data_IF_875996979311
#
_entry.id   IF_875996979311
#
_cell.length_a   1.000
_cell.length_b   1.000
_cell.length_c   1.000
_cell.angle_alpha   90.00
_cell.angle_beta   90.00
_cell.angle_gamma   90.00
#
_symmetry.space_group_name_H-M   'P 1'
#
loop_
_entity.id
_entity.type
_entity.pdbx_description
1 polymer ?
#
# COMPACT_ATOMS: atom_id res chain seq x y z
N UNK A 1 5.66 6.81 15.51
CA UNK A 1 4.59 6.06 15.88
C UNK A 1 4.98 4.78 15.46
N UNK A 2 4.97 3.49 16.87
CA UNK A 2 5.13 2.30 16.64
C UNK A 2 4.23 1.86 15.53
N UNK A 3 4.69 1.00 14.38
CA UNK A 3 4.07 0.02 13.50
C UNK A 3 3.13 -1.21 14.15
N UNK A 4 2.06 -1.81 13.59
CA UNK A 4 1.25 -2.44 14.49
C UNK A 4 2.22 -3.74 14.13
N UNK A 5 3.25 -3.88 13.50
CA UNK A 5 3.94 -5.39 13.42
C UNK A 5 5.64 -5.03 13.60
N UNK A 6 6.72 -5.57 14.00
CA UNK A 6 7.78 -5.28 14.53
C UNK A 6 8.99 -4.93 13.10
N UNK A 7 8.48 -5.26 12.40
CA UNK A 7 9.25 -6.32 11.23
C UNK A 7 8.89 -5.04 10.37
N UNK A 8 8.18 -4.23 9.93
CA UNK A 8 7.25 -3.70 9.14
C UNK A 8 7.84 -1.87 9.42
N UNK A 9 7.45 -1.40 8.74
CA UNK A 9 7.73 0.02 8.70
C UNK A 9 6.44 1.36 8.32
N UNK A 10 5.80 0.63 7.57
CA UNK A 10 4.88 1.54 7.01
C UNK A 10 3.64 0.76 7.76
N UNK A 11 3.22 0.07 8.07
CA UNK A 11 1.73 -0.65 8.44
C UNK A 11 0.99 0.14 9.42
N UNK A 12 -0.21 0.14 9.36
CA UNK A 12 -1.24 1.22 9.78
C UNK A 12 -3.01 0.75 9.43
N UNK A 13 -3.76 1.04 10.34
CA UNK A 13 -4.99 1.52 9.72
C UNK A 13 -5.34 2.66 8.86
N UNK A 14 -6.04 2.48 7.97
CA UNK A 14 -6.20 3.82 7.38
C UNK A 14 -7.58 4.51 7.51
N UNK A 15 -8.70 3.70 8.09
CA UNK A 15 -9.45 4.55 8.98
C UNK A 15 -9.22 4.72 10.34
N UNK A 16 -10.43 6.01 10.40
CA UNK A 16 -9.80 6.40 12.18
C UNK A 16 -11.10 5.28 12.73
N UNK A 17 -10.53 4.70 14.17
CA UNK A 17 -10.94 3.07 15.25
C UNK A 17 -11.48 1.88 14.52
N UNK A 18 -10.89 1.98 12.89
CA UNK A 18 -11.08 0.51 12.38
C UNK A 18 -10.04 0.11 12.32
N UNK A 19 -10.20 -1.58 12.29
CA UNK A 19 -8.72 -2.27 11.63
C UNK A 19 -9.26 -2.66 10.33
N UNK A 20 -10.78 -2.30 9.51
CA UNK A 20 -11.35 -2.68 8.25
C UNK A 20 -10.40 -2.76 7.12
N UNK A 21 -9.60 -1.92 7.34
CA UNK A 21 -8.14 -1.93 6.02
C UNK A 21 -7.10 -1.28 6.82
N UNK A 22 -5.80 -2.18 6.89
CA UNK A 22 -4.41 -2.07 7.41
C UNK A 22 -3.54 -2.23 5.99
N UNK A 23 -3.17 -1.17 5.72
CA UNK A 23 -2.16 -1.00 4.71
C UNK A 23 -0.53 -1.19 5.58
N UNK A 24 0.48 -1.63 4.37
CA UNK A 24 1.31 -2.21 5.21
C UNK A 24 2.37 -2.36 3.83
N UNK A 25 4.47 -2.42 4.38
CA UNK A 25 5.00 -2.67 3.57
C UNK A 25 4.90 -4.43 3.42
N UNK A 26 5.68 -5.27 2.68
CA UNK A 26 5.74 -6.70 2.79
C UNK A 26 6.31 -7.02 4.12
N UNK A 27 4.92 -8.16 4.86
CA UNK A 27 5.54 -8.57 6.35
C UNK A 27 6.68 -9.80 5.92
N UNK A 28 7.40 -9.23 6.16
CA UNK A 28 8.49 -10.83 5.73
C UNK A 28 8.81 -11.90 7.08
N UNK A 29 8.95 -11.07 8.03
CA UNK A 29 8.67 -11.89 9.44
C UNK A 29 7.82 -11.36 10.44
N UNK A 30 6.51 -12.38 10.79
CA UNK A 30 5.80 -11.78 11.82
C UNK A 30 5.86 -13.37 12.89
N UNK A 31 5.88 -12.64 14.38
CA UNK A 31 5.72 -13.45 15.42
C UNK A 31 4.45 -14.25 15.33
N UNK A 32 4.53 -15.38 16.09
CA UNK A 32 3.06 -16.12 16.33
C UNK A 32 2.85 -15.10 17.28
N UNK A 33 2.98 -14.43 18.25
CA UNK A 33 2.11 -13.04 18.97
C UNK A 33 1.64 -12.26 17.84
N UNK A 34 1.70 -12.02 16.76
CA UNK A 34 1.43 -11.10 16.15
C UNK A 34 0.10 -11.40 15.12
N UNK A 35 0.78 -12.63 14.94
CA UNK A 35 -0.84 -13.92 14.21
C UNK A 35 -2.04 -14.00 14.84
N UNK A 36 -1.66 -14.11 15.92
CA UNK A 36 -2.71 -14.28 17.04
C UNK A 36 -3.46 -13.32 17.49
N UNK A 37 -2.82 -11.87 17.27
CA UNK A 37 -3.50 -10.47 17.52
C UNK A 37 -3.86 -10.57 15.96
N UNK A 38 -3.57 -11.01 15.13
CA UNK A 38 -4.34 -10.78 13.80
C UNK A 38 -5.57 -11.39 13.40
N UNK A 39 -5.28 -12.98 14.16
CA UNK A 39 -6.47 -13.53 14.04
C UNK A 39 -7.67 -12.97 15.12
N UNK A 40 -7.17 -12.56 16.63
CA UNK A 40 -8.24 -12.01 17.19
C UNK A 40 -9.20 -10.81 16.66
N UNK A 41 -8.20 -10.37 15.89
CA UNK A 41 -9.18 -8.71 15.65
C UNK A 41 -9.54 -8.96 13.84
N UNK A 42 -9.59 -10.46 13.68
CA UNK A 42 -10.68 -10.71 12.30
C UNK A 42 -9.76 -10.06 10.67
N UNK A 43 -8.36 -9.86 11.39
CA UNK A 43 -7.39 -9.82 10.16
C UNK A 43 -7.15 -10.91 9.17
N UNK A 44 -8.19 -11.56 8.55
CA UNK A 44 -7.71 -13.12 7.82
C UNK A 44 -7.36 -12.97 6.78
N UNK A 45 -8.10 -11.87 5.72
CA UNK A 45 -8.06 -10.97 4.58
C UNK A 45 -6.86 -10.92 4.05
N UNK A 46 -5.73 -11.54 3.27
CA UNK A 46 -4.50 -10.76 3.00
C UNK A 46 -4.46 -10.77 1.81
N UNK A 47 -3.98 -9.29 1.59
CA UNK A 47 -3.79 -8.87 -0.44
C UNK A 47 -2.35 -8.60 -0.74
N UNK A 48 -2.17 -9.53 -1.29
CA UNK A 48 -0.56 -9.18 -1.98
C UNK A 48 -1.05 -8.27 -3.08
N UNK A 49 -0.35 -6.97 -3.16
CA UNK A 49 -0.28 -6.38 -4.75
C UNK A 49 0.74 -6.65 -5.55
N UNK A 50 2.14 -7.56 -5.03
CA UNK A 50 2.94 -7.83 -5.41
C UNK A 50 2.82 -8.52 -7.01
N UNK A 51 4.00 -8.65 -8.25
CA UNK A 51 3.28 -9.44 -9.08
C UNK A 51 4.54 -10.55 -8.34
N UNK A 52 4.53 -11.96 -9.50
CA UNK A 52 4.84 -13.16 -9.29
C UNK A 52 6.26 -12.96 -9.13
N UNK A 53 7.05 -12.23 -9.63
CA UNK A 53 8.63 -12.27 -9.74
C UNK A 53 8.72 -11.75 -8.66
N UNK A 54 8.32 -10.27 -7.94
CA UNK A 54 8.72 -9.45 -6.47
C UNK A 54 8.54 -10.45 -5.55
N UNK A 55 7.21 -11.10 -5.20
CA UNK A 55 7.19 -12.51 -4.28
C UNK A 55 8.11 -13.33 -4.39
N UNK A 56 8.45 -13.87 -5.60
CA UNK A 56 9.42 -15.07 -5.58
C UNK A 56 11.13 -14.47 -5.03
N UNK A 57 11.11 -13.22 -4.79
CA UNK A 57 12.18 -12.71 -4.37
C UNK A 57 12.10 -11.92 -2.99
N UNK A 58 11.12 -11.81 -2.10
CA UNK A 58 10.95 -11.09 -0.85
C UNK A 58 9.04 -12.73 -0.70
N UNK A 59 9.50 -13.29 0.23
CA UNK A 59 8.37 -14.33 0.16
C UNK A 59 7.73 -13.64 1.96
N UNK A 60 6.73 -13.22 1.59
CA UNK A 60 5.00 -13.44 3.11
C UNK A 60 5.18 -14.80 3.94
N UNK A 61 5.40 -15.13 5.08
CA UNK A 61 4.93 -16.20 5.52
C UNK A 61 3.29 -16.29 6.13
N UNK A 62 2.89 -15.36 5.81
CA UNK A 62 0.90 -15.76 5.47
C UNK A 62 0.74 -15.92 4.12
N UNK A 63 1.30 -16.10 3.25
CA UNK A 63 1.07 -16.81 1.84
C UNK A 63 0.52 -18.62 2.35
N UNK A 64 1.35 -19.03 3.03
CA UNK A 64 1.70 -20.12 3.34
C UNK A 64 0.74 -20.74 4.65
N UNK A 65 0.23 -20.02 5.28
CA UNK A 65 -0.64 -20.14 6.80
C UNK A 65 -1.85 -20.17 6.50
N UNK A 66 -2.56 -21.31 6.72
CA UNK A 66 -3.30 -21.82 6.28
C UNK A 66 -4.66 -21.16 7.39
N UNK A 67 -4.23 -20.31 8.18
CA UNK A 67 -5.56 -19.63 9.37
C UNK A 67 -5.86 -17.93 8.26
N UNK A 68 -5.16 -17.45 7.11
CA UNK A 68 -5.51 -16.64 6.20
C UNK A 68 -5.88 -17.08 5.01
N UNK A 69 -6.71 -15.86 4.64
CA UNK A 69 -7.08 -16.16 2.99
C UNK A 69 -6.16 -15.13 2.60
N UNK A 70 -5.13 -15.88 1.63
CA UNK A 70 -4.22 -15.06 0.53
C UNK A 70 -4.36 -14.65 -0.35
N UNK A 71 -4.71 -13.89 -1.21
CA UNK A 71 -5.00 -13.30 -2.36
C UNK A 71 -3.62 -12.62 -2.66
N UNK A 72 -3.38 -13.17 -4.51
CA UNK A 72 -2.31 -11.85 -5.12
C UNK A 72 -3.11 -11.50 -6.31
N UNK A 73 -3.07 -10.18 -6.12
CA UNK A 73 -3.90 -9.17 -7.21
C UNK A 73 -2.69 -8.24 -7.55
N UNK A 74 -1.97 -8.85 -8.50
CA UNK A 74 -0.86 -7.91 -8.91
C UNK A 74 -1.12 -6.97 -9.37
N UNK A 75 -0.92 -5.53 -8.88
CA UNK A 75 -1.06 -4.14 -9.93
C UNK A 75 0.45 -3.99 -10.53
N UNK A 76 -0.14 -3.51 -11.80
CA UNK A 76 0.85 -3.36 -13.02
C UNK A 76 1.15 -1.96 -12.67
N UNK A 77 2.22 -1.23 -13.61
CA UNK A 77 2.30 -0.05 -13.48
C UNK A 77 3.05 0.88 -12.51
N UNK A 78 3.19 0.51 -11.48
CA UNK A 78 4.18 0.43 -10.10
C UNK A 78 5.40 0.29 -9.61
N UNK A 79 5.16 -0.86 -10.85
CA UNK A 79 6.72 -1.65 -10.35
C UNK A 79 8.59 -1.39 -11.18
N UNK A 80 7.63 -0.23 -11.60
CA UNK A 80 9.19 0.56 -12.06
C UNK A 80 9.49 1.59 -11.48
N UNK A 81 10.41 2.41 -10.88
CA UNK A 81 10.41 3.93 -10.60
C UNK A 81 10.89 4.77 -11.67
N UNK A 82 9.76 5.56 -11.80
CA UNK A 82 9.96 6.84 -12.41
C UNK A 82 11.45 7.36 -12.87
N UNK A 83 11.53 7.99 -14.07
CA UNK A 83 12.85 8.56 -14.23
C UNK A 83 12.64 9.93 -13.71
N UNK A 84 11.88 11.09 -13.83
CA UNK A 84 11.43 12.01 -13.43
C UNK A 84 10.14 11.93 -12.18
N UNK A 85 10.37 13.01 -11.76
CA UNK A 85 9.26 13.78 -10.81
C UNK A 85 8.28 13.73 -11.07
N UNK A 86 8.09 14.45 -12.70
CA UNK A 86 6.80 14.58 -13.29
C UNK A 86 6.07 13.80 -13.80
N UNK A 87 7.01 12.06 -13.77
CA UNK A 87 6.27 11.46 -14.06
C UNK A 87 5.33 10.07 -12.96
N UNK A 88 5.58 10.66 -12.16
CA UNK A 88 5.29 9.85 -10.32
C UNK A 88 3.78 10.10 -10.70
N UNK A 89 2.67 11.01 -10.53
CA UNK A 89 1.68 10.70 -10.57
C UNK A 89 1.22 10.26 -11.83
N UNK A 90 1.56 10.21 -13.20
CA UNK A 90 1.29 8.81 -14.34
C UNK A 90 1.47 8.17 -14.31
N UNK A 91 3.10 7.67 -13.18
CA UNK A 91 2.73 6.46 -13.15
C UNK A 91 1.54 5.52 -12.05
N UNK A 92 1.28 6.68 -11.01
CA UNK A 92 -0.69 6.23 -10.39
C UNK A 92 -1.82 6.08 -11.27
N UNK A 93 -1.62 7.07 -11.83
CA UNK A 93 -2.62 6.86 -12.83
C UNK A 93 -2.53 5.37 -13.81
N UNK A 94 -1.56 4.96 -14.15
CA UNK A 94 -1.63 4.15 -14.99
C UNK A 94 -1.84 2.80 -14.25
N UNK A 95 -1.64 2.76 -12.89
CA UNK A 95 -2.09 1.80 -11.98
C UNK A 95 -3.69 1.45 -12.23
N UNK A 96 -4.34 2.04 -12.78
CA UNK A 96 -5.72 2.44 -12.38
C UNK A 96 -6.62 1.87 -13.97
N UNK A 97 -6.45 -0.24 -13.78
CA UNK A 97 -7.18 -0.51 -14.64
C UNK A 97 -8.70 -1.48 -14.15
N UNK A 98 -9.26 -2.22 -14.58
CA UNK A 98 -10.10 -3.17 -14.58
C UNK A 98 -9.65 -3.87 -13.39
N UNK A 99 -8.18 -4.63 -13.26
CA UNK A 99 -7.92 -5.38 -12.51
C UNK A 99 -7.95 -4.48 -10.92
N UNK A 100 -7.67 -3.70 -10.83
CA UNK A 100 -7.44 -2.69 -9.57
C UNK A 100 -8.84 -2.41 -9.57
N UNK A 101 -9.86 -2.18 -10.04
CA UNK A 101 -11.34 -1.82 -9.82
C UNK A 101 -12.18 -3.01 -8.74
N UNK A 102 -11.41 -4.20 -9.38
CA UNK A 102 -12.26 -5.71 -9.31
C UNK A 102 -11.53 -5.78 -7.49
N UNK A 103 -9.98 -5.53 -7.57
CA UNK A 103 -9.37 -5.66 -6.26
C UNK A 103 -9.95 -4.77 -5.00
N UNK A 104 -10.22 -3.55 -5.66
CA UNK A 104 -10.98 -2.13 -4.40
C UNK A 104 -12.85 -3.11 -4.28
N UNK A 105 -13.20 -3.88 -5.24
CA UNK A 105 -14.54 -4.01 -5.27
C UNK A 105 -14.92 -5.51 -4.36
N UNK A 106 -13.40 -6.25 -4.87
CA UNK A 106 -13.42 -7.40 -3.31
C UNK A 106 -13.09 -6.90 -1.98
N UNK A 107 -12.30 -5.68 -1.44
CA UNK A 107 -11.61 -5.29 -0.50
C UNK A 107 -13.07 -4.72 0.27
N UNK A 108 -13.94 -4.14 -0.19
CA UNK A 108 -15.02 -3.63 0.04
C UNK A 108 -15.80 -4.45 0.11
N UNK A 109 -16.09 -6.13 -0.36
CA UNK A 109 -16.93 -6.57 -0.29
C UNK A 109 -16.96 -7.59 0.66
N UNK A 110 -15.51 -8.06 1.05
CA UNK A 110 -15.01 -8.68 2.73
C UNK A 110 -15.50 -8.10 3.67
N UNK A 111 -15.95 -9.77 4.25
CA UNK A 111 -16.37 -9.36 5.81
C UNK A 111 -15.24 -9.04 7.12
N UNK A 112 -14.52 -9.86 6.83
CA UNK A 112 -13.15 -10.04 8.26
C UNK A 112 -12.81 -8.37 7.27
N UNK A 113 -11.14 -8.41 8.42
CA UNK A 113 -10.62 -7.07 7.94
C UNK A 113 -9.62 -7.77 7.33
N UNK A 114 -9.21 -6.49 6.28
CA UNK A 114 -7.71 -6.95 5.32
C UNK A 114 -6.63 -5.69 5.91
N UNK A 115 -5.76 -7.19 5.59
CA UNK A 115 -4.15 -6.24 5.64
C UNK A 115 -3.65 -6.45 3.97
N UNK A 116 -3.04 -5.72 3.24
CA UNK A 116 -2.83 -5.12 2.08
C UNK A 116 -1.31 -4.35 1.82
N UNK A 117 -1.10 -4.95 1.17
CA UNK A 117 0.72 -4.84 0.62
C UNK A 117 1.20 -4.48 -0.04
N UNK A 118 2.37 -3.87 -0.84
CA UNK A 118 3.05 -4.06 -1.49
C UNK A 118 4.67 -4.34 -1.10
N UNK A 119 5.85 -3.88 -2.23
CA UNK A 119 6.90 -3.96 -1.39
C UNK A 119 7.36 -3.21 -0.41
N UNK A 120 7.12 -1.64 -0.47
CA UNK A 120 7.16 -0.77 0.69
C UNK A 120 6.13 -0.12 1.11
N UNK A 121 4.78 -0.53 0.84
CA UNK A 121 3.79 -0.14 1.04
C UNK A 121 3.01 1.31 0.75
N UNK A 122 3.57 1.99 -0.23
CA UNK A 122 3.82 3.06 -0.29
C UNK A 122 3.22 3.80 -1.76
N UNK A 123 3.46 3.34 -2.90
CA UNK A 123 3.31 3.51 -4.09
C UNK A 123 1.45 3.03 -4.70
N UNK A 124 1.84 1.41 -5.14
CA UNK A 124 0.65 0.82 -5.58
C UNK A 124 -0.40 0.62 -3.77
N UNK A 125 0.17 0.31 -3.06
CA UNK A 125 -0.55 0.57 -1.93
C UNK A 125 -0.86 1.86 -1.48
N UNK A 126 -0.22 2.68 -1.63
CA UNK A 126 -1.05 3.79 -1.41
C UNK A 126 -2.27 4.77 -2.94
N UNK A 127 -2.07 4.24 -3.94
CA UNK A 127 -2.93 4.48 -4.75
C UNK A 127 -4.70 3.67 -4.27
N UNK A 128 -4.11 2.36 -3.74
CA UNK A 128 -5.29 1.39 -3.18
C UNK A 128 -5.95 2.22 -1.80
N UNK A 129 -5.16 2.82 -1.20
CA UNK A 129 -5.96 3.28 -0.06
C UNK A 129 -6.56 5.16 -0.17
N UNK A 130 -5.85 5.42 -1.46
CA UNK A 130 -6.75 6.88 -1.86
C UNK A 130 -7.88 6.32 -2.05
N UNK A 131 -8.27 5.29 -3.32
CA UNK A 131 -9.47 4.76 -3.57
C UNK A 131 -10.32 4.37 -2.40
N UNK A 132 -9.77 3.72 -1.41
CA UNK A 132 -10.54 3.12 -0.72
C UNK A 132 -11.33 4.70 0.17
N UNK A 133 -10.14 4.84 0.69
CA UNK A 133 -10.50 6.11 1.21
C UNK A 133 -11.55 7.21 0.89
N UNK A 134 -11.69 7.34 -0.65
CA UNK A 134 -12.60 8.14 -1.31
C UNK A 134 -13.68 7.40 -1.53
N UNK A 135 -13.54 6.19 -1.66
CA UNK A 135 -15.23 5.49 -1.55
C UNK A 135 -15.86 5.33 -0.42
N UNK A 136 -15.10 5.72 0.77
CA UNK A 136 -15.56 5.65 2.21
C UNK A 136 -16.04 7.34 2.62
N UNK A 137 -15.90 8.29 2.08
CA UNK A 137 -16.05 9.45 2.18
C UNK A 137 -15.45 9.97 2.58
N UNK A 138 -13.84 10.04 2.96
CA UNK A 138 -12.96 10.62 3.29
C UNK A 138 -12.76 12.15 2.40
N UNK A 139 -11.95 13.01 3.18
CA UNK A 139 -12.13 14.08 2.45
C UNK A 139 -10.66 14.25 1.96
N UNK A 140 -10.56 14.70 0.74
CA UNK A 140 -8.96 14.87 0.10
C UNK A 140 -7.94 15.29 1.15
N UNK A 141 -7.90 16.02 1.94
CA UNK A 141 -7.24 16.39 2.94
C UNK A 141 -6.34 15.19 3.60
N UNK A 142 -7.94 14.30 4.07
CA UNK A 142 -7.39 13.47 5.13
C UNK A 142 -6.54 12.11 3.90
N UNK A 143 -7.21 12.03 2.54
CA UNK A 143 -6.55 10.72 1.94
C UNK A 143 -4.40 11.35 1.33
N UNK A 144 -4.69 12.60 1.60
CA UNK A 144 -3.00 13.35 1.05
C UNK A 144 -2.64 13.16 3.33
N UNK A 145 -3.08 13.34 3.67
CA UNK A 145 -2.38 12.97 5.11
C UNK A 145 -1.93 11.40 5.57
N UNK A 146 -2.88 10.55 5.23
CA UNK A 146 -2.54 8.95 4.94
C UNK A 146 -1.29 9.22 4.46
N UNK A 147 -1.45 9.56 3.15
CA UNK A 147 -0.22 8.91 2.02
C UNK A 147 1.08 9.40 2.15
N UNK A 148 1.25 10.63 3.45
CA UNK A 148 2.20 11.61 3.42
C UNK A 148 2.57 10.74 4.72
N UNK A 149 1.89 10.19 5.70
CA UNK A 149 2.94 9.13 6.99
C UNK A 149 3.61 8.51 6.60
N UNK A 150 3.35 7.80 5.10
CA UNK A 150 4.39 7.09 4.48
C UNK A 150 6.36 7.70 4.03
N UNK A 151 5.96 8.83 4.23
CA UNK A 151 7.09 10.09 4.03
C UNK A 151 8.32 9.53 5.28
N UNK A 152 7.50 9.78 6.39
CA UNK A 152 8.12 9.67 7.73
C UNK A 152 8.19 8.28 7.99
N UNK A 153 7.18 7.46 7.86
CA UNK A 153 7.73 6.24 8.25
C UNK A 153 8.96 5.46 7.01
N UNK A 154 9.11 5.82 5.91
CA UNK A 154 10.00 5.43 5.13
C UNK A 154 11.24 5.92 5.11
N UNK A 155 11.36 6.91 5.94
CA UNK A 155 12.33 7.78 5.33
C UNK A 155 13.88 7.17 5.47
N UNK A 156 14.43 6.26 6.32
CA UNK A 156 15.18 6.25 6.19
C UNK A 156 15.89 5.17 5.85
N UNK A 157 14.64 4.40 4.83
CA UNK A 157 15.01 3.32 3.95
C UNK A 157 14.98 3.59 2.59
N UNK A 158 14.10 4.88 2.01
CA UNK A 158 14.26 5.47 1.11
C UNK A 158 15.87 6.24 0.89
N UNK A 159 16.47 6.97 1.69
CA UNK A 159 17.42 7.20 2.19
C UNK A 159 18.42 6.39 1.65
N UNK A 160 18.98 4.82 2.26
CA UNK A 160 19.18 3.91 1.66
C UNK A 160 19.00 3.40 0.60
N UNK A 161 18.66 3.69 0.31
CA UNK A 161 18.13 2.44 -1.11
C UNK A 161 18.53 4.06 -2.14
N UNK A 162 18.23 5.28 -1.62
CA UNK A 162 18.93 6.23 -3.07
C UNK A 162 20.46 6.24 -2.79
N UNK A 163 20.95 5.87 -1.61
CA UNK A 163 22.42 5.91 -1.38
C UNK A 163 22.93 4.46 -2.40
N UNK A 164 22.41 3.53 -2.16
CA UNK A 164 22.78 2.33 -2.68
C UNK A 164 22.26 2.37 -4.65
N UNK A 165 21.56 3.58 -4.98
CA UNK A 165 21.30 3.38 -6.20
C UNK A 165 21.78 4.82 -6.63
N UNK A 166 22.71 5.37 -6.77
CA UNK A 166 22.96 6.74 -7.28
C UNK A 166 22.65 7.46 -8.47
N UNK A 167 21.71 6.94 -9.25
CA UNK A 167 21.08 6.89 -10.87
C UNK A 167 19.55 7.32 -10.07
N UNK A 168 19.14 7.12 -9.05
CA UNK A 168 17.50 7.35 -8.52
C UNK A 168 17.98 8.76 -8.13
N UNK A 169 16.76 9.72 -8.60
CA UNK A 169 16.45 10.58 -8.14
C UNK A 169 15.34 10.62 -6.57
N UNK A 170 16.08 11.00 -5.55
CA UNK A 170 15.68 10.77 -3.93
C UNK A 170 13.86 11.64 -4.19
N UNK A 171 13.66 12.41 -5.10
CA UNK A 171 12.71 13.43 -5.01
C UNK A 171 11.09 12.62 -5.81
N UNK A 172 12.05 11.47 -6.89
CA UNK A 172 10.45 10.45 -7.40
C UNK A 172 10.39 9.22 -6.32
N UNK A 173 11.12 8.60 -5.55
CA UNK A 173 11.05 8.00 -4.12
C UNK A 173 10.64 8.40 -3.13
N UNK A 174 10.61 9.77 -2.75
CA UNK A 174 10.01 10.25 -1.89
C UNK A 174 8.73 10.71 -2.39
N UNK A 175 7.55 10.44 -0.76
CA UNK A 175 6.34 10.64 -0.84
C UNK A 175 5.99 12.08 -1.04
N UNK A 176 5.38 13.12 -1.91
CA UNK A 176 5.50 14.61 -2.18
C UNK A 176 3.61 14.45 -2.02
N UNK A 177 3.07 15.68 -1.38
CA UNK A 177 1.60 15.69 -1.33
C UNK A 177 0.62 15.81 -3.19
N UNK A 178 1.85 16.74 -3.85
CA UNK A 178 1.48 16.70 -5.17
C UNK A 178 1.67 15.39 -5.90
N UNK A 179 1.75 14.62 -5.73
CA UNK A 179 1.54 13.27 -6.08
C UNK A 179 0.39 12.31 -5.97
N UNK A 180 0.30 12.93 -5.04
CA UNK A 180 -1.07 11.83 -4.79
C UNK A 180 -2.63 12.95 -5.04
N UNK A 181 -1.81 14.13 -4.78
CA UNK A 181 -3.08 15.19 -5.51
C UNK A 181 -3.60 15.42 -6.70
N UNK A 182 -2.30 15.63 -7.53
CA UNK A 182 -3.07 15.59 -9.06
C UNK A 182 -3.30 13.65 -9.40
N UNK A 183 -3.06 12.92 -8.69
CA UNK A 183 -3.55 11.82 -9.26
C UNK A 183 -5.21 11.43 -8.56
N UNK A 184 -5.71 12.32 -7.48
CA UNK A 184 -6.83 12.52 -6.89
C UNK A 184 -7.89 13.12 -7.89
N UNK A 185 -7.01 14.22 -8.16
CA UNK A 185 -7.72 15.22 -9.19
C UNK A 185 -8.16 14.48 -10.59
N UNK A 186 -7.07 13.93 -11.15
CA UNK A 186 -7.74 12.73 -12.38
C UNK A 186 -8.76 12.11 -12.08
N UNK A 187 -8.88 11.19 -10.79
CA UNK A 187 -9.19 9.95 -10.38
C UNK A 187 -10.70 10.31 -10.08
N UNK A 188 -11.02 11.37 -9.50
CA UNK A 188 -12.34 12.61 -9.27
C UNK A 188 -12.49 12.55 -10.46
N UNK A 189 -12.44 13.70 -11.03
CA UNK A 189 -12.68 13.45 -12.24
C UNK A 189 -13.33 13.06 -14.20
N UNK A 190 -12.65 11.92 -13.62
CA UNK A 190 -12.88 10.55 -14.20
C UNK A 190 -13.55 9.48 -13.84
N UNK A 191 -14.24 9.66 -12.77
CA UNK A 191 -15.16 8.94 -11.95
C UNK A 191 -16.48 9.34 -11.35
N UNK A 192 -16.77 10.82 -12.34
CA UNK A 192 -17.72 11.27 -12.05
C UNK A 192 -19.01 10.90 -12.55
#
# INVERSE_FOLDING_TARGET
MSTIFADTKNTRPILENSLKYIRSDVPTVLSEQEKSWMLEHDITTIIDLRTDEERAKKECPLETDLHFNYYCFPITGGNTVPTDVADVSKSYIRMVDTALYKTIDFMMSTESNVLYFCNAGKDRTGVVSAILLHRTGASEQYIVDDYMKSKVNLNDMLIAFAQQNPSINIEVITPHERYIKEFLDWFIKTNR
#
